data_IF_601311214958
#
_entry.id   IF_601311214958
#
_cell.length_a   1.000
_cell.length_b   1.000
_cell.length_c   1.000
_cell.angle_alpha   90.00
_cell.angle_beta   90.00
_cell.angle_gamma   90.00
#
_symmetry.space_group_name_H-M   'P 1'
#
loop_
_entity.id
_entity.type
_entity.pdbx_description
1 polymer ?
#
# COMPACT_ATOMS: atom_id res chain seq x y z
N UNK A 1 30.65 19.02 29.82
CA UNK A 1 29.86 17.48 29.98
C UNK A 1 30.55 17.57 28.51
N UNK A 2 31.32 16.76 28.53
CA UNK A 2 32.03 15.40 27.51
C UNK A 2 30.52 13.95 27.60
N UNK A 3 30.04 14.16 26.57
CA UNK A 3 29.09 13.27 26.24
C UNK A 3 29.75 11.38 26.24
N UNK A 4 29.64 10.54 27.45
CA UNK A 4 30.23 9.28 27.41
C UNK A 4 29.64 8.53 26.81
N UNK A 5 30.04 7.84 25.36
CA UNK A 5 29.39 6.89 24.53
C UNK A 5 28.82 5.84 25.33
N UNK A 6 27.92 5.28 25.41
CA UNK A 6 27.33 3.79 25.69
C UNK A 6 27.09 3.24 24.68
N UNK A 7 28.14 1.83 24.85
CA UNK A 7 27.69 0.91 23.54
C UNK A 7 26.70 -0.20 24.00
N UNK A 8 26.41 -0.43 25.43
CA UNK A 8 24.52 -0.89 25.37
C UNK A 8 23.72 -0.88 24.87
N UNK A 9 23.16 -1.53 24.16
CA UNK A 9 21.64 -1.21 23.40
C UNK A 9 20.63 -0.83 24.04
N UNK A 10 20.51 -1.49 25.17
CA UNK A 10 19.01 -0.98 25.90
C UNK A 10 19.38 0.48 26.63
N UNK A 11 20.60 1.12 26.61
CA UNK A 11 20.78 2.12 26.78
C UNK A 11 19.66 3.50 26.52
N UNK A 12 19.59 4.56 26.95
CA UNK A 12 18.39 5.40 26.57
C UNK A 12 18.81 6.30 24.96
N UNK A 13 20.42 6.27 24.75
CA UNK A 13 21.00 7.12 23.94
C UNK A 13 20.51 5.76 22.31
N UNK A 14 20.38 4.99 22.62
CA UNK A 14 19.50 3.81 21.55
C UNK A 14 18.34 3.82 21.33
N UNK A 15 17.44 3.80 22.60
CA UNK A 15 16.06 3.72 22.14
C UNK A 15 15.00 5.23 22.21
N UNK A 16 15.58 6.52 22.76
CA UNK A 16 15.37 7.50 22.78
C UNK A 16 14.22 7.90 23.25
N UNK A 17 13.36 8.96 23.99
CA UNK A 17 12.33 9.06 24.85
C UNK A 17 11.14 9.01 23.61
N UNK A 18 10.31 8.51 24.60
CA UNK A 18 8.72 8.46 23.36
C UNK A 18 8.50 10.07 23.27
N UNK A 19 7.84 10.69 22.55
CA UNK A 19 7.50 8.98 21.03
C UNK A 19 9.24 9.08 20.06
N UNK A 20 9.71 7.86 20.13
CA UNK A 20 10.99 7.50 19.31
C UNK A 20 10.70 7.84 17.84
N UNK A 21 11.56 8.25 17.06
CA UNK A 21 11.76 8.51 15.93
C UNK A 21 11.45 7.80 14.55
N UNK A 22 10.71 6.47 15.25
CA UNK A 22 10.17 5.82 14.06
C UNK A 22 8.82 6.41 12.74
N UNK A 23 7.90 7.31 13.46
CA UNK A 23 6.86 7.30 13.29
C UNK A 23 6.65 8.64 12.79
N UNK A 24 5.74 8.78 11.76
CA UNK A 24 5.32 10.10 11.43
C UNK A 24 4.85 11.43 12.69
N UNK A 25 4.31 12.47 12.18
CA UNK A 25 3.84 13.23 13.19
C UNK A 25 2.46 12.62 13.94
N UNK A 26 1.79 11.85 13.38
CA UNK A 26 0.65 10.90 13.49
C UNK A 26 1.01 9.95 14.11
N UNK A 27 2.52 9.27 14.46
CA UNK A 27 2.86 8.10 15.18
C UNK A 27 2.53 7.06 13.87
N UNK A 28 2.51 7.45 12.83
CA UNK A 28 2.07 6.24 11.95
C UNK A 28 3.14 5.63 11.35
N UNK A 29 3.75 4.53 10.54
CA UNK A 29 4.57 3.56 10.12
C UNK A 29 4.66 4.48 8.60
N UNK A 30 5.48 4.94 7.69
CA UNK A 30 4.99 5.33 6.69
C UNK A 30 5.20 4.15 5.80
N UNK A 31 5.90 3.30 6.67
CA UNK A 31 5.96 1.72 5.48
C UNK A 31 4.66 1.28 5.61
N UNK A 32 3.80 1.23 5.59
CA UNK A 32 2.43 0.72 5.70
C UNK A 32 1.23 2.03 4.52
N UNK A 33 2.05 2.92 4.13
CA UNK A 33 0.80 3.65 3.44
C UNK A 33 0.92 4.07 2.09
N UNK A 34 1.83 3.15 1.19
CA UNK A 34 2.56 3.09 0.07
C UNK A 34 1.21 3.33 -1.49
N UNK A 35 0.06 2.14 -0.81
CA UNK A 35 -0.91 2.37 -1.51
C UNK A 35 -1.97 3.23 -1.31
N UNK A 36 -2.14 3.43 0.10
CA UNK A 36 -3.25 4.18 0.74
C UNK A 36 -3.14 5.27 0.86
N UNK A 37 -2.06 5.79 0.67
CA UNK A 37 -1.70 7.78 0.39
C UNK A 37 -2.28 8.44 1.54
N UNK A 38 -2.53 7.95 2.55
CA UNK A 38 -3.05 8.96 3.68
C UNK A 38 -2.09 9.69 4.03
N UNK A 39 -0.83 9.91 4.35
CA UNK A 39 -0.27 10.60 4.95
C UNK A 39 0.57 11.73 3.65
N UNK A 40 0.74 12.95 3.39
CA UNK A 40 1.04 13.57 2.79
C UNK A 40 2.79 13.05 2.35
N UNK A 41 3.84 13.27 3.46
CA UNK A 41 4.70 12.77 2.91
C UNK A 41 5.09 11.46 2.08
N UNK A 42 4.12 10.22 2.26
CA UNK A 42 3.66 8.99 1.01
C UNK A 42 3.60 9.72 -0.29
N UNK A 43 2.34 10.28 -0.50
CA UNK A 43 1.68 11.04 -1.45
C UNK A 43 2.90 11.64 -2.32
N UNK A 44 3.73 12.30 -1.78
CA UNK A 44 5.08 13.38 -2.56
C UNK A 44 5.90 11.81 -2.88
N UNK A 45 6.34 11.06 -2.26
CA UNK A 45 7.08 10.22 -2.34
C UNK A 45 6.82 9.45 -3.78
N UNK A 46 5.04 8.57 -3.42
CA UNK A 46 4.01 8.45 -4.91
C UNK A 46 4.61 8.70 -5.67
N UNK A 47 3.59 10.27 -5.56
CA UNK A 47 3.89 10.92 -6.69
C UNK A 47 5.50 11.03 -7.88
N UNK A 48 6.08 11.45 -6.72
CA UNK A 48 7.89 11.60 -7.59
C UNK A 48 7.84 10.16 -8.54
N UNK A 49 7.84 9.35 -8.47
CA UNK A 49 8.48 7.92 -8.15
C UNK A 49 7.05 7.68 -9.62
N UNK A 50 6.36 7.81 -9.63
CA UNK A 50 5.17 7.35 -10.60
C UNK A 50 4.48 8.60 -11.74
N UNK A 51 5.75 9.63 -11.30
CA UNK A 51 6.28 10.86 -12.57
C UNK A 51 7.39 10.44 -13.19
N UNK A 52 8.37 10.01 -12.50
CA UNK A 52 9.66 9.98 -12.75
C UNK A 52 9.77 7.88 -13.89
N UNK A 53 8.96 7.47 -13.11
CA UNK A 53 9.13 5.97 -13.72
C UNK A 53 10.20 5.71 -13.95
N UNK A 54 11.42 5.30 -12.93
CA UNK A 54 12.16 4.62 -12.56
C UNK A 54 11.85 3.09 -12.90
N UNK A 55 13.19 2.11 -13.39
CA UNK A 55 12.65 0.88 -13.33
C UNK A 55 12.99 0.01 -12.26
N UNK A 56 14.04 0.53 -11.26
CA UNK A 56 14.30 -0.28 -9.49
C UNK A 56 13.78 0.85 -8.65
N UNK A 57 13.46 0.28 -7.43
CA UNK A 57 13.17 1.09 -6.65
C UNK A 57 14.37 0.47 -5.17
N UNK A 58 14.48 0.86 -4.60
CA UNK A 58 15.57 0.67 -2.91
C UNK A 58 14.68 0.64 -1.74
N UNK A 59 13.99 -0.16 -1.28
CA UNK A 59 13.46 0.69 0.30
C UNK A 59 14.64 0.31 1.12
N UNK A 60 15.32 1.27 1.59
CA UNK A 60 16.73 1.13 3.09
C UNK A 60 16.41 1.54 3.93
N UNK A 61 16.83 0.29 5.23
CA UNK A 61 16.39 0.20 6.15
C UNK A 61 17.34 0.02 7.03
N UNK A 62 16.98 0.32 8.48
CA UNK A 62 17.83 -0.29 9.69
C UNK A 62 16.50 -1.44 10.67
N UNK A 63 17.56 -2.76 10.77
CA UNK A 63 16.64 -3.47 12.04
C UNK A 63 17.42 -3.28 13.13
N UNK A 64 16.89 -4.06 14.10
CA UNK A 64 17.68 -4.57 15.23
C UNK A 64 19.41 -4.51 15.39
N UNK A 65 19.97 -4.21 16.48
CA UNK A 65 21.06 -4.14 16.97
C UNK A 65 21.64 -5.35 17.06
N UNK A 66 20.64 -6.70 16.89
CA UNK A 66 21.37 -7.34 17.35
C UNK A 66 21.57 -8.84 15.78
N UNK A 67 21.03 -7.87 15.03
CA UNK A 67 21.22 -8.95 13.35
C UNK A 67 22.38 -8.27 12.82
N UNK A 68 22.76 -8.63 11.38
CA UNK A 68 23.76 -8.24 10.69
C UNK A 68 23.48 -7.71 9.54
N UNK A 69 23.40 -8.18 8.13
CA UNK A 69 22.88 -7.12 7.11
C UNK A 69 21.98 -8.19 6.60
N UNK A 70 20.56 -7.87 6.16
CA UNK A 70 19.53 -8.45 5.25
C UNK A 70 19.20 -8.14 3.62
N UNK A 71 19.44 -8.58 2.77
CA UNK A 71 19.00 -8.22 1.34
C UNK A 71 18.17 -9.71 1.09
N UNK A 72 17.14 -8.69 -0.05
CA UNK A 72 16.68 -9.64 -0.60
C UNK A 72 17.12 -10.98 -1.62
N UNK A 73 16.70 -11.89 -1.30
CA UNK A 73 15.91 -12.65 -1.84
C UNK A 73 14.49 -12.49 -0.18
N UNK A 74 13.58 -11.74 -0.39
CA UNK A 74 12.22 -12.28 0.69
C UNK A 74 11.99 -14.09 0.68
N UNK A 75 11.66 -14.38 1.37
CA UNK A 75 11.03 -15.36 1.73
C UNK A 75 9.77 -16.24 1.64
N UNK A 76 9.19 -17.10 1.07
CA UNK A 76 7.61 -16.85 0.92
C UNK A 76 6.81 -16.82 2.39
N UNK A 77 5.57 -17.03 2.09
CA UNK A 77 4.71 -16.76 1.27
C UNK A 77 5.39 -15.65 -0.06
N UNK A 78 4.23 -16.01 -1.02
CA UNK A 78 4.17 -14.48 -1.89
C UNK A 78 2.83 -14.36 -2.12
N UNK A 79 2.90 -12.93 -2.55
CA UNK A 79 1.51 -12.31 -2.85
C UNK A 79 1.29 -12.88 -4.43
N UNK A 80 -0.22 -13.46 -4.99
CA UNK A 80 -0.27 -14.44 -6.02
C UNK A 80 -0.37 -13.68 -7.45
N UNK A 81 -0.30 -12.36 -7.11
CA UNK A 81 0.23 -10.84 -8.38
C UNK A 81 1.54 -11.13 -8.26
N UNK A 82 2.22 -11.18 -7.64
CA UNK A 82 3.81 -10.98 -7.82
C UNK A 82 4.00 -11.40 -9.54
N UNK A 83 4.56 -10.46 -10.16
CA UNK A 83 5.33 -10.89 -11.35
C UNK A 83 6.48 -11.44 -11.67
N UNK A 84 6.34 -12.66 -11.89
CA UNK A 84 7.86 -13.92 -11.70
C UNK A 84 8.88 -13.14 -12.70
N UNK A 85 8.82 -12.20 -12.86
CA UNK A 85 10.29 -11.27 -13.72
C UNK A 85 10.78 -11.35 -12.21
N UNK A 86 9.89 -10.93 -11.23
CA UNK A 86 10.91 -10.22 -9.93
C UNK A 86 11.75 -11.12 -9.36
N UNK A 87 11.62 -12.81 -9.55
CA UNK A 87 12.44 -13.57 -8.94
C UNK A 87 13.99 -13.63 -9.81
N UNK A 88 13.98 -13.64 -10.74
CA UNK A 88 15.11 -13.24 -11.64
C UNK A 88 15.94 -12.11 -10.86
N UNK A 89 15.33 -10.95 -10.73
CA UNK A 89 16.15 -10.06 -10.54
C UNK A 89 16.84 -9.60 -9.20
N UNK A 90 15.54 -10.34 -8.01
CA UNK A 90 16.13 -10.51 -6.86
C UNK A 90 17.44 -12.04 -7.00
N UNK A 91 17.15 -12.93 -7.18
CA UNK A 91 18.47 -13.78 -7.59
C UNK A 91 19.87 -13.27 -8.56
N UNK A 92 19.74 -11.84 -9.31
CA UNK A 92 20.79 -11.23 -9.84
C UNK A 92 21.45 -10.25 -9.06
N UNK A 93 20.25 -9.65 -8.47
CA UNK A 93 20.66 -8.76 -7.12
C UNK A 93 21.69 -9.41 -6.19
N UNK A 94 20.99 -10.21 -5.58
CA UNK A 94 21.21 -11.08 -4.37
C UNK A 94 22.80 -11.76 -4.31
N UNK A 95 23.43 -11.97 -5.50
CA UNK A 95 24.18 -12.62 -6.11
C UNK A 95 25.35 -11.60 -6.15
N UNK A 96 25.04 -10.37 -7.05
CA UNK A 96 25.93 -8.93 -6.66
C UNK A 96 26.23 -8.56 -5.53
N UNK A 97 25.40 -8.47 -4.32
CA UNK A 97 25.44 -7.77 -3.24
C UNK A 97 25.99 -9.06 -2.15
N UNK A 98 26.04 -10.46 -2.45
CA UNK A 98 26.47 -11.26 -1.93
C UNK A 98 28.18 -11.28 -1.92
N UNK A 99 28.46 -11.19 -3.42
CA UNK A 99 29.93 -11.03 -3.64
C UNK A 99 30.40 -9.40 -3.12
N UNK A 100 29.53 -8.66 -3.06
CA UNK A 100 30.33 -7.01 -2.59
C UNK A 100 30.63 -6.99 -1.40
N UNK A 101 29.85 -8.24 -0.40
CA UNK A 101 29.37 -8.26 1.29
C UNK A 101 30.81 -9.07 1.16
N UNK A 102 31.18 -10.44 0.55
CA UNK A 102 32.28 -11.32 0.67
C UNK A 102 33.48 -11.17 0.89
N UNK A 103 33.52 -9.54 -0.29
CA UNK A 103 34.75 -8.95 -0.68
C UNK A 103 35.41 -8.53 0.88
N UNK A 104 34.69 -7.87 1.63
CA UNK A 104 35.13 -7.48 3.51
C UNK A 104 34.93 -8.10 4.03
N UNK A 105 34.44 -9.68 3.85
CA UNK A 105 33.91 -10.87 4.54
C UNK A 105 33.36 -10.61 5.80
N UNK A 106 32.10 -9.85 5.36
CA UNK A 106 31.14 -9.28 6.24
C UNK A 106 29.57 -10.39 5.78
N UNK A 107 29.09 -10.37 7.62
CA UNK A 107 28.29 -11.84 7.64
C UNK A 107 26.43 -10.93 6.59
N UNK A 108 26.02 -11.33 5.91
CA UNK A 108 24.66 -11.12 5.92
C UNK A 108 23.75 -12.57 5.60
N UNK A 109 22.21 -12.41 5.17
CA UNK A 109 21.52 -13.08 5.72
C UNK A 109 20.49 -12.57 4.29
N UNK A 110 19.73 -13.80 4.24
CA UNK A 110 18.29 -13.82 2.87
C UNK A 110 17.68 -14.32 3.26
N UNK A 111 16.02 -14.48 3.02
CA UNK A 111 15.03 -15.75 2.88
C UNK A 111 14.66 -15.95 4.27
N UNK A 112 14.86 -15.24 5.67
CA UNK A 112 14.54 -15.42 7.04
C UNK A 112 13.37 -14.88 7.19
N UNK A 113 12.72 -13.66 7.98
CA UNK A 113 12.16 -13.28 8.65
C UNK A 113 11.12 -12.47 7.13
N UNK A 114 12.06 -11.71 6.45
CA UNK A 114 11.31 -10.64 5.65
C UNK A 114 10.54 -11.61 4.45
N UNK A 115 9.21 -11.33 4.22
CA UNK A 115 8.43 -11.06 3.41
C UNK A 115 8.00 -10.30 2.28
N UNK A 116 7.33 -10.26 1.43
CA UNK A 116 7.10 -8.94 0.28
C UNK A 116 5.24 -9.65 -0.18
N UNK A 117 4.57 -10.34 0.94
CA UNK A 117 3.27 -10.37 0.67
C UNK A 117 2.34 -9.28 0.48
N UNK A 118 2.35 -8.01 1.33
CA UNK A 118 1.80 -6.73 1.75
C UNK A 118 1.99 -5.75 0.37
N UNK A 119 1.30 -5.43 -0.14
CA UNK A 119 1.84 -4.34 -1.43
C UNK A 119 2.08 -2.95 -0.51
N UNK A 120 1.63 -3.02 0.87
CA UNK A 120 1.94 -1.36 1.51
C UNK A 120 3.66 -1.32 2.05
N UNK A 121 4.33 -1.70 1.95
CA UNK A 121 5.68 -2.02 1.42
C UNK A 121 6.71 -1.37 0.96
N UNK A 122 7.41 -0.42 0.73
CA UNK A 122 7.81 0.61 -0.19
C UNK A 122 8.09 -1.14 -1.46
N UNK A 123 9.22 -1.39 -1.25
CA UNK A 123 9.64 -2.24 -2.20
C UNK A 123 8.65 -3.32 -2.93
N UNK A 124 7.53 -4.16 -1.71
CA UNK A 124 6.23 -4.71 -3.00
C UNK A 124 5.59 -4.06 -3.48
N UNK A 125 4.99 -2.55 -3.12
CA UNK A 125 4.81 -1.36 -3.93
C UNK A 125 5.09 -1.63 -4.97
N UNK A 126 6.37 -1.09 -5.15
CA UNK A 126 7.31 -0.51 -6.43
C UNK A 126 7.06 -1.88 -7.35
N UNK A 127 7.06 -3.22 -6.78
CA UNK A 127 7.04 -4.43 -8.22
C UNK A 127 5.98 -4.20 -8.42
N UNK A 128 4.92 -3.67 -7.62
CA UNK A 128 3.31 -3.54 -8.35
C UNK A 128 2.96 -2.62 -9.21
N UNK A 129 3.91 -1.79 -9.41
CA UNK A 129 3.90 -0.70 -10.47
C UNK A 129 4.68 -1.49 -11.68
N UNK A 130 5.33 -2.20 -11.41
CA UNK A 130 6.13 -2.49 -12.68
C UNK A 130 7.58 -2.19 -11.98
N UNK A 131 8.18 -2.26 -11.13
CA UNK A 131 9.53 -1.97 -10.68
C UNK A 131 10.32 -3.06 -10.46
N UNK A 132 11.58 -3.33 -10.55
CA UNK A 132 12.51 -4.23 -9.87
C UNK A 132 12.86 -3.69 -8.19
N UNK A 133 11.97 -3.83 -7.14
CA UNK A 133 11.66 -3.52 -5.91
C UNK A 133 12.52 -4.73 -5.20
N UNK A 134 13.52 -4.05 -4.10
CA UNK A 134 13.88 -4.87 -3.21
C UNK A 134 14.12 -3.80 -1.83
N UNK A 135 14.11 -4.76 -0.48
CA UNK A 135 14.22 -4.06 0.77
C UNK A 135 15.69 -4.77 0.72
N UNK A 136 16.58 -3.65 1.77
CA UNK A 136 17.58 -4.36 2.39
C UNK A 136 17.48 -3.74 3.85
N UNK A 137 18.01 -4.51 4.60
CA UNK A 137 18.25 -4.14 6.69
C UNK A 137 19.69 -4.03 6.80
N UNK A 138 20.03 -3.02 7.31
CA UNK A 138 21.05 -2.74 8.21
C UNK A 138 20.88 -3.16 9.45
N UNK A 139 21.44 -3.64 10.06
CA UNK A 139 21.92 -3.65 11.73
C UNK A 139 22.18 -2.34 12.11
N UNK A 140 21.33 -1.59 13.00
CA UNK A 140 21.32 -0.36 13.91
C UNK A 140 22.47 -0.17 14.76
N UNK A 141 23.37 0.84 14.66
CA UNK A 141 23.85 1.23 15.44
C UNK A 141 23.61 2.83 16.48
N UNK A 142 22.15 3.24 15.86
CA UNK A 142 21.75 4.65 16.30
C UNK A 142 22.69 5.17 16.39
N UNK A 143 23.22 5.73 15.14
CA UNK A 143 24.11 7.02 15.18
C UNK A 143 25.51 7.01 15.99
N UNK A 144 26.04 6.26 16.67
CA UNK A 144 27.02 5.81 17.85
C UNK A 144 27.53 4.09 17.65
N UNK A 145 28.00 3.75 18.62
CA UNK A 145 28.19 2.06 18.89
C UNK A 145 27.50 1.19 19.64
N UNK A 146 27.50 0.25 18.71
CA UNK A 146 26.36 -0.87 19.77
C UNK A 146 27.32 -2.24 20.05
N UNK A 147 27.56 -2.69 21.00
CA UNK A 147 28.48 -3.88 21.76
C UNK A 147 26.74 -5.66 21.09
N UNK A 148 27.30 -5.96 20.65
CA UNK A 148 26.51 -7.28 20.41
C UNK A 148 26.61 -8.27 21.17
N UNK A 149 25.93 -9.31 21.19
CA UNK A 149 26.42 -10.60 22.21
C UNK A 149 27.31 -11.20 22.60
N UNK A 150 28.33 -11.55 21.13
CA UNK A 150 29.07 -11.75 20.95
C UNK A 150 30.88 -10.88 21.67
N UNK A 151 30.21 -9.92 21.79
CA UNK A 151 31.14 -8.98 22.59
C UNK A 151 31.67 -8.29 21.20
N UNK A 152 31.50 -8.54 20.21
CA UNK A 152 32.22 -7.06 19.26
C UNK A 152 31.31 -6.22 18.86
N UNK A 153 31.99 -4.92 19.07
CA UNK A 153 31.65 -3.46 18.21
C UNK A 153 30.62 -3.28 17.13
N UNK A 154 29.74 -2.88 16.79
CA UNK A 154 29.46 -2.64 15.57
C UNK A 154 29.26 -0.68 15.51
N UNK A 155 29.91 -0.45 14.46
CA UNK A 155 29.90 1.26 14.99
C UNK A 155 28.90 1.93 13.63
N UNK A 156 29.03 3.18 13.79
CA UNK A 156 28.00 4.05 13.26
C UNK A 156 28.73 4.07 11.33
N UNK A 157 29.92 4.31 11.80
CA UNK A 157 31.19 4.28 10.68
C UNK A 157 30.75 2.76 9.61
N UNK A 158 30.98 1.41 9.85
CA UNK A 158 30.64 0.57 9.72
C UNK A 158 29.30 0.66 9.21
N UNK A 159 27.87 0.85 10.01
CA UNK A 159 26.37 0.62 9.08
C UNK A 159 26.53 1.36 8.02
N UNK A 160 27.19 2.84 8.10
CA UNK A 160 26.68 3.26 6.81
C UNK A 160 28.06 3.27 5.78
N UNK A 161 28.92 2.41 5.98
CA UNK A 161 29.67 2.21 5.25
C UNK A 161 29.50 0.35 4.35
N UNK A 162 28.45 -0.44 5.51
CA UNK A 162 27.66 -1.61 4.43
C UNK A 162 26.59 -0.51 3.69
N UNK A 163 25.98 -0.15 4.07
CA UNK A 163 24.82 0.93 3.33
C UNK A 163 25.13 0.93 2.18
N UNK A 164 26.70 2.12 1.83
CA UNK A 164 27.02 2.48 0.69
C UNK A 164 27.77 1.54 -0.10
N UNK A 165 28.09 0.38 0.26
CA UNK A 165 28.69 -1.23 -0.50
C UNK A 165 27.59 -1.43 -1.45
N UNK A 166 26.45 -1.53 -0.18
CA UNK A 166 25.10 -2.21 -1.07
C UNK A 166 24.42 -1.44 -1.77
N UNK A 167 24.52 -0.28 -1.52
CA UNK A 167 24.18 1.05 -2.76
C UNK A 167 24.93 1.01 -3.94
N UNK A 168 26.43 1.36 -3.82
CA UNK A 168 27.04 0.70 -5.23
C UNK A 168 26.50 -0.97 -5.56
N UNK A 169 26.77 -1.60 -5.51
CA UNK A 169 26.62 -3.28 -5.45
C UNK A 169 25.67 -2.86 -6.78
N UNK A 170 24.28 -2.59 -5.78
CA UNK A 170 22.96 -2.26 -6.87
C UNK A 170 23.15 -1.38 -8.09
N UNK A 171 23.87 -0.18 -7.90
CA UNK A 171 23.89 0.70 -9.02
C UNK A 171 24.57 0.35 -10.09
N UNK A 172 26.24 -0.50 -9.80
CA UNK A 172 26.64 -1.29 -10.27
C UNK A 172 25.49 -2.50 -11.33
N UNK A 173 25.22 -3.19 -10.70
CA UNK A 173 23.70 -4.47 -11.14
C UNK A 173 23.02 -3.74 -12.19
N UNK A 174 22.37 -2.80 -11.75
CA UNK A 174 21.32 -1.97 -12.48
C UNK A 174 21.98 -1.47 -14.20
N UNK A 175 23.52 -0.75 -13.67
CA UNK A 175 24.02 -0.24 -15.00
C UNK A 175 24.32 -1.30 -16.42
N UNK A 176 24.83 -2.29 -15.66
CA UNK A 176 24.95 -3.24 -16.19
C UNK A 176 23.72 -4.51 -16.86
N UNK A 177 22.86 -4.41 -16.66
CA UNK A 177 21.65 -4.71 -16.92
C UNK A 177 20.43 -3.81 -17.16
N UNK A 178 20.95 -2.21 -17.40
CA UNK A 178 20.11 -1.63 -17.87
C UNK A 178 19.10 -1.64 -19.39
N UNK A 179 19.49 -2.65 -20.46
CA UNK A 179 18.44 -2.92 -21.71
C UNK A 179 17.35 -3.80 -21.03
N UNK A 180 18.03 -4.54 -19.85
CA UNK A 180 17.57 -5.99 -19.81
C UNK A 180 16.00 -5.50 -18.91
N UNK A 181 16.38 -4.63 -18.00
CA UNK A 181 15.39 -3.86 -16.93
C UNK A 181 14.54 -3.35 -17.52
N UNK A 182 15.32 -2.09 -18.52
CA UNK A 182 13.78 -1.52 -19.34
C UNK A 182 12.86 -2.66 -19.97
N UNK A 183 13.18 -3.71 -20.88
CA UNK A 183 12.47 -4.27 -21.35
C UNK A 183 11.24 -5.21 -20.80
N UNK A 184 11.84 -5.66 -19.50
CA UNK A 184 11.08 -6.76 -18.40
C UNK A 184 9.71 -5.27 -18.50
N UNK A 185 10.17 -4.21 -17.91
CA UNK A 185 9.02 -3.15 -17.52
C UNK A 185 8.66 -3.14 -18.57
N UNK A 186 9.00 -2.24 -19.74
CA UNK A 186 8.12 -2.63 -20.56
C UNK A 186 7.18 -3.52 -21.19
N UNK A 187 7.46 -5.04 -20.97
CA UNK A 187 7.02 -6.25 -21.52
C UNK A 187 5.33 -6.07 -20.39
N UNK A 188 6.00 -5.97 -19.18
CA UNK A 188 4.89 -6.32 -18.03
C UNK A 188 3.88 -5.17 -17.97
N UNK A 189 4.07 -4.22 -18.27
CA UNK A 189 3.03 -3.30 -18.65
C UNK A 189 2.32 -3.54 -20.13
N UNK A 190 2.89 -3.90 -21.25
CA UNK A 190 2.79 -4.07 -22.40
C UNK A 190 1.29 -5.10 -21.97
N UNK A 191 1.83 -6.05 -21.40
CA UNK A 191 1.07 -7.39 -21.02
C UNK A 191 -0.41 -6.89 -20.65
N UNK A 192 0.23 -5.90 -19.13
CA UNK A 192 -1.41 -5.44 -18.53
C UNK A 192 -2.51 -5.01 -19.38
N UNK A 193 -1.69 -3.92 -20.66
CA UNK A 193 -2.89 -3.53 -21.25
C UNK A 193 -3.44 -4.33 -22.70
N UNK A 194 -3.12 -5.87 -23.00
CA UNK A 194 -2.90 -6.23 -23.61
C UNK A 194 -4.61 -6.85 -23.71
N UNK A 195 -5.50 -7.16 -25.28
CA UNK A 195 -7.03 -7.80 -25.19
C UNK A 195 -7.11 -8.83 -23.88
N UNK A 196 -6.60 -9.42 -22.97
CA UNK A 196 -6.84 -10.56 -22.41
C UNK A 196 -7.63 -9.76 -21.47
N UNK A 197 -7.52 -8.75 -20.81
CA UNK A 197 -8.26 -7.81 -19.91
C UNK A 197 -8.94 -6.89 -20.27
N UNK A 198 -9.65 -6.83 -21.62
CA UNK A 198 -10.14 -5.92 -21.98
C UNK A 198 -11.75 -6.53 -21.49
N UNK A 199 -12.59 -5.60 -21.20
CA UNK A 199 -13.74 -6.14 -20.47
C UNK A 199 -13.61 -6.48 -18.69
N UNK A 200 -12.49 -6.22 -18.29
CA UNK A 200 -12.39 -6.59 -17.12
C UNK A 200 -12.26 -5.47 -16.79
N UNK A 201 -13.04 -5.41 -15.03
CA UNK A 201 -13.23 -4.27 -14.79
C UNK A 201 -13.67 -4.36 -12.62
N UNK A 202 -13.22 -3.67 -11.98
CA UNK A 202 -13.89 -3.78 -10.63
C UNK A 202 -14.89 -2.20 -11.24
N UNK A 203 -16.30 -2.43 -9.93
CA UNK A 203 -17.22 -1.41 -10.42
C UNK A 203 -17.42 -0.84 -8.65
N UNK A 204 -17.57 -0.01 -8.07
CA UNK A 204 -17.88 0.56 -7.32
C UNK A 204 -19.38 1.29 -7.44
N UNK A 205 -20.15 1.24 -6.39
CA UNK A 205 -21.48 2.47 -6.05
C UNK A 205 -21.48 2.29 -5.02
N UNK A 206 -22.34 3.41 -4.57
CA UNK A 206 -22.70 3.95 -3.06
C UNK A 206 -24.25 4.73 -3.56
N UNK A 207 -25.01 4.22 -2.86
CA UNK A 207 -26.63 4.82 -2.97
C UNK A 207 -26.41 5.69 -1.99
N UNK A 208 -26.31 6.20 -1.09
CA UNK A 208 -26.49 7.20 -0.07
C UNK A 208 -24.78 7.71 0.42
N UNK A 209 -23.83 6.89 0.11
CA UNK A 209 -22.89 7.72 0.86
C UNK A 209 -21.98 8.36 -0.45
N UNK A 210 -21.87 8.97 -1.38
CA UNK A 210 -20.93 9.81 -1.90
C UNK A 210 -19.83 10.14 -1.68
N UNK A 211 -19.54 10.43 -0.67
CA UNK A 211 -17.97 11.15 -0.12
C UNK A 211 -17.17 9.57 -0.11
N UNK A 212 -17.50 8.42 -0.09
CA UNK A 212 -16.61 6.96 0.07
C UNK A 212 -16.26 6.91 -1.54
N UNK A 213 -17.10 7.02 -2.23
CA UNK A 213 -16.83 6.76 -3.46
C UNK A 213 -15.60 7.84 -4.12
N UNK A 214 -15.82 9.62 -3.89
CA UNK A 214 -15.05 10.45 -4.09
C UNK A 214 -13.81 9.96 -3.38
N UNK A 215 -13.93 9.52 -2.21
CA UNK A 215 -12.48 9.47 -1.39
C UNK A 215 -11.95 7.95 -1.91
N UNK A 216 -12.36 6.69 -2.56
CA UNK A 216 -11.58 6.02 -3.17
C UNK A 216 -11.14 6.43 -4.35
N UNK A 217 -12.22 7.19 -5.25
CA UNK A 217 -11.73 7.31 -6.35
C UNK A 217 -10.22 8.68 -6.63
N UNK A 218 -10.27 9.52 -5.48
CA UNK A 218 -8.70 10.52 -4.98
C UNK A 218 -7.74 9.30 -4.88
N UNK A 219 -7.71 8.52 -4.10
CA UNK A 219 -6.80 7.74 -3.50
C UNK A 219 -6.11 6.08 -4.98
N UNK A 220 -7.24 6.28 -5.30
CA UNK A 220 -6.47 5.26 -6.42
C UNK A 220 -6.05 6.19 -7.86
N UNK A 221 -6.92 7.58 -7.63
CA UNK A 221 -6.01 8.58 -8.71
C UNK A 221 -5.04 8.88 -8.53
N UNK A 222 -4.39 9.17 -7.04
CA UNK A 222 -2.99 9.22 -6.10
C UNK A 222 -1.87 8.30 -6.73
N UNK A 223 -2.67 7.01 -7.57
CA UNK A 223 -1.54 6.08 -7.69
C UNK A 223 -1.31 5.97 -9.52
N UNK A 224 -1.95 6.80 -10.02
CA UNK A 224 -2.49 7.27 -11.27
C UNK A 224 -3.19 5.98 -12.19
N UNK A 225 -4.00 5.24 -11.25
CA UNK A 225 -4.74 4.25 -11.93
C UNK A 225 -6.60 5.31 -12.25
N UNK A 226 -6.61 4.83 -13.96
CA UNK A 226 -7.64 5.41 -14.38
C UNK A 226 -8.96 5.07 -14.05
N UNK A 227 -9.71 5.84 -13.90
CA UNK A 227 -11.17 6.11 -12.82
C UNK A 227 -12.09 6.08 -14.02
N UNK A 228 -13.66 5.53 -14.29
CA UNK A 228 -14.54 6.26 -15.31
C UNK A 228 -15.88 6.59 -13.94
N UNK A 229 -16.84 6.91 -14.57
CA UNK A 229 -18.43 6.85 -14.27
C UNK A 229 -19.00 6.83 -15.26
N UNK A 230 -20.03 5.99 -14.50
CA UNK A 230 -20.84 5.47 -15.68
C UNK A 230 -22.40 6.85 -16.15
N UNK A 231 -22.78 7.23 -16.60
CA UNK A 231 -23.44 8.18 -17.03
C UNK A 231 -24.96 7.94 -16.93
N UNK A 232 -25.30 6.62 -16.99
CA UNK A 232 -26.66 6.01 -16.79
C UNK A 232 -26.89 4.71 -16.16
N UNK A 233 -27.64 4.10 -15.51
CA UNK A 233 -27.66 3.14 -14.55
C UNK A 233 -27.54 1.57 -15.95
N UNK A 234 -26.54 0.82 -14.92
CA UNK A 234 -26.20 -0.04 -15.60
C UNK A 234 -26.39 -1.54 -15.24
N UNK A 235 -26.83 -2.85 -16.41
CA UNK A 235 -26.88 -3.99 -15.77
C UNK A 235 -25.41 -4.93 -16.15
N UNK A 236 -24.84 -4.91 -14.53
CA UNK A 236 -23.68 -5.57 -15.05
C UNK A 236 -24.08 -7.04 -14.78
N UNK A 237 -23.00 -7.46 -15.94
CA UNK A 237 -23.35 -8.73 -16.38
C UNK A 237 -22.21 -9.56 -15.56
N UNK A 238 -22.48 -10.97 -14.62
CA UNK A 238 -21.65 -11.80 -14.53
C UNK A 238 -20.99 -11.43 -13.41
N UNK A 239 -21.07 -10.54 -12.19
CA UNK A 239 -20.13 -10.12 -11.56
C UNK A 239 -20.59 -10.92 -10.55
N UNK A 240 -18.74 -10.82 -9.73
CA UNK A 240 -18.93 -11.33 -8.37
C UNK A 240 -18.77 -10.10 -7.61
N UNK A 241 -19.59 -10.54 -6.52
CA UNK A 241 -19.59 -9.09 -5.11
C UNK A 241 -18.70 -9.42 -4.39
N UNK A 242 -18.27 -8.58 -3.22
CA UNK A 242 -17.08 -8.08 -2.44
C UNK A 242 -17.46 -9.39 -1.76
N UNK A 243 -18.50 -9.78 -1.15
CA UNK A 243 -18.69 -11.25 -0.49
C UNK A 243 -18.13 -12.27 -0.98
N UNK A 244 -17.58 -12.22 -2.27
CA UNK A 244 -17.38 -13.34 -3.35
C UNK A 244 -18.44 -14.27 -3.91
N UNK A 245 -19.57 -13.90 -4.04
CA UNK A 245 -20.77 -14.17 -4.50
C UNK A 245 -20.83 -13.96 -5.97
N UNK A 246 -21.47 -15.15 -6.80
CA UNK A 246 -21.84 -14.59 -8.33
C UNK A 246 -22.41 -14.60 -8.73
N UNK A 247 -22.81 -13.00 -8.95
CA UNK A 247 -24.70 -12.67 -9.36
C UNK A 247 -24.68 -12.47 -11.21
N UNK A 248 -25.31 -12.68 -11.40
CA UNK A 248 -26.25 -13.35 -13.16
C UNK A 248 -26.17 -11.73 -13.46
N UNK A 249 -26.78 -10.97 -12.94
CA UNK A 249 -26.76 -9.72 -13.00
C UNK A 249 -27.21 -8.51 -12.03
N UNK A 250 -26.65 -7.43 -12.01
CA UNK A 250 -26.48 -6.51 -11.06
C UNK A 250 -26.68 -5.32 -11.27
N UNK A 251 -28.28 -4.40 -11.45
CA UNK A 251 -28.15 -2.56 -11.49
C UNK A 251 -27.41 -2.14 -10.78
N UNK A 252 -26.86 -1.09 -11.70
CA UNK A 252 -25.22 -0.28 -11.08
C UNK A 252 -26.08 0.66 -11.01
N UNK A 253 -26.04 2.13 -10.49
CA UNK A 253 -26.67 3.53 -10.62
C UNK A 253 -25.82 4.41 -11.34
N UNK A 254 -26.43 5.17 -11.75
CA UNK A 254 -25.23 6.15 -12.29
C UNK A 254 -24.70 6.69 -11.35
N UNK A 255 -23.51 7.22 -11.79
CA UNK A 255 -22.64 8.01 -11.38
C UNK A 255 -21.22 6.95 -10.31
N UNK A 256 -21.89 5.47 -10.37
CA UNK A 256 -21.01 4.48 -9.84
C UNK A 256 -19.23 4.37 -10.38
N UNK A 257 -18.42 4.58 -9.38
CA UNK A 257 -17.06 4.37 -10.22
C UNK A 257 -16.63 3.16 -11.07
N UNK A 258 -15.83 3.16 -12.02
CA UNK A 258 -15.37 1.91 -13.36
C UNK A 258 -13.65 2.36 -12.95
N UNK A 259 -13.53 0.69 -12.87
CA UNK A 259 -12.04 0.82 -12.70
C UNK A 259 -12.01 -0.52 -13.90
N UNK A 260 -11.59 0.12 -15.05
CA UNK A 260 -10.51 -0.89 -16.20
C UNK A 260 -9.52 -1.45 -15.79
N UNK A 261 -9.98 -3.18 -16.12
CA UNK A 261 -8.31 -3.28 -16.03
C UNK A 261 -7.48 -3.68 -16.77
N UNK A 262 -7.11 -3.35 -18.39
CA UNK A 262 -6.28 -3.14 -18.73
C UNK A 262 -5.61 -2.06 -18.80
N UNK A 263 -5.14 -1.48 -17.84
CA UNK A 263 -4.39 -0.31 -17.76
C UNK A 263 -2.73 -0.37 -17.30
N UNK A 264 -1.40 -0.19 -17.70
CA UNK A 264 -0.60 -0.45 -16.97
C UNK A 264 -0.37 -1.07 -15.84
N UNK A 265 -0.97 -0.57 -14.98
CA UNK A 265 -1.23 -0.66 -13.33
C UNK A 265 -1.93 -1.64 -12.81
N UNK A 266 -2.31 -2.78 -14.18
CA UNK A 266 -2.90 -3.69 -13.56
C UNK A 266 -2.35 -4.61 -12.42
N UNK A 267 -1.04 -4.96 -12.45
CA UNK A 267 -0.97 -5.65 -11.19
C UNK A 267 -1.14 -4.87 -9.99
N UNK A 268 -0.70 -3.61 -9.64
CA UNK A 268 -1.07 -2.83 -8.26
C UNK A 268 -2.81 -3.15 -8.49
N UNK A 269 -3.74 -2.74 -9.09
CA UNK A 269 -5.14 -3.02 -9.40
C UNK A 269 -5.59 -4.37 -8.73
N UNK A 270 -4.85 -5.18 -9.04
CA UNK A 270 -5.93 -6.73 -8.18
C UNK A 270 -5.11 -6.63 -7.47
N UNK A 271 -3.81 -5.97 -6.93
CA UNK A 271 -3.78 -6.41 -5.40
C UNK A 271 -4.25 -5.66 -4.43
N UNK A 272 -4.54 -4.05 -4.86
CA UNK A 272 -5.30 -3.67 -3.93
C UNK A 272 -7.03 -3.54 -3.93
N UNK A 273 -7.37 -4.22 -5.22
CA UNK A 273 -9.07 -4.19 -4.87
C UNK A 273 -9.16 -5.61 -5.70
N UNK A 274 -8.71 -6.48 -5.22
CA UNK A 274 -9.57 -7.80 -5.02
C UNK A 274 -9.98 -8.10 -3.50
N UNK A 275 -10.98 -8.81 -3.61
CA UNK A 275 -11.93 -8.70 -2.57
C UNK A 275 -11.48 -10.06 -1.26
N UNK A 276 -10.48 -10.93 -1.48
CA UNK A 276 -10.00 -11.64 -0.90
C UNK A 276 -8.50 -12.52 -2.01
N UNK A 277 -7.54 -12.05 -0.91
CA UNK A 277 -6.12 -12.77 -1.66
C UNK A 277 -5.37 -13.64 -0.64
N UNK A 278 -5.70 -15.39 -1.32
CA UNK A 278 -5.20 -16.38 -1.12
C UNK A 278 -3.64 -16.17 -1.28
N UNK A 279 -3.47 -16.64 0.20
CA UNK A 279 -2.00 -17.45 0.05
C UNK A 279 -2.02 -18.80 -0.38
N UNK A 280 -1.07 -19.51 -0.62
CA UNK A 280 -1.04 -20.88 -0.96
C UNK A 280 -0.96 -21.71 0.11
N UNK A 281 -1.59 -22.98 -0.17
CA UNK A 281 -2.19 -23.96 0.79
C UNK A 281 -1.00 -24.96 1.28
N UNK A 282 -0.05 -24.39 0.76
CA UNK A 282 1.38 -25.28 1.41
C UNK A 282 2.28 -24.28 2.30
N UNK A 283 2.28 -23.23 1.96
CA UNK A 283 2.99 -21.84 3.04
C UNK A 283 1.52 -22.06 4.04
N UNK A 284 0.19 -21.69 4.11
CA UNK A 284 -0.70 -21.73 5.32
C UNK A 284 -0.44 -23.21 5.77
N UNK A 285 -0.13 -24.48 5.40
CA UNK A 285 -0.10 -25.52 6.23
C UNK A 285 1.06 -25.27 7.31
N UNK A 286 2.22 -24.99 6.33
CA UNK A 286 3.38 -24.67 7.16
C UNK A 286 2.90 -23.67 8.87
N UNK A 287 2.98 -22.72 8.52
CA UNK A 287 2.18 -21.29 9.30
C UNK A 287 1.40 -22.22 10.45
N UNK A 288 0.18 -22.91 10.10
CA UNK A 288 -0.64 -23.30 10.91
C UNK A 288 0.19 -24.24 11.93
N UNK A 289 1.03 -24.98 11.67
CA UNK A 289 2.06 -25.82 12.22
C UNK A 289 3.28 -25.20 13.31
N UNK A 290 3.60 -24.44 13.02
CA UNK A 290 4.16 -23.39 13.56
C UNK A 290 3.41 -23.00 14.67
N UNK A 291 2.17 -22.33 14.56
CA UNK A 291 1.08 -21.90 14.92
C UNK A 291 1.27 -22.72 16.14
N UNK A 292 0.64 -24.19 16.10
CA UNK A 292 0.26 -25.25 16.77
C UNK A 292 1.49 -25.80 17.67
N UNK A 293 2.32 -25.31 17.29
CA UNK A 293 4.12 -25.79 18.09
C UNK A 293 4.33 -24.45 19.06
N UNK A 294 3.25 -23.28 19.44
CA UNK A 294 3.52 -21.77 19.57
C UNK A 294 4.84 -21.13 19.21
N UNK A 295 5.07 -21.96 18.21
CA UNK A 295 5.84 -21.03 17.38
C UNK A 295 5.96 -19.39 17.04
N UNK A 296 4.75 -19.12 16.89
CA UNK A 296 4.24 -17.57 16.56
C UNK A 296 4.02 -17.44 15.18
N UNK A 297 3.68 -16.53 14.41
CA UNK A 297 3.18 -16.50 13.15
C UNK A 297 4.68 -15.94 12.60
N UNK A 298 4.39 -16.89 10.87
CA UNK A 298 5.39 -16.06 10.24
C UNK A 298 5.31 -15.62 9.16
N UNK A 299 3.69 -14.74 9.44
CA UNK A 299 3.89 -14.01 8.92
C UNK A 299 4.17 -12.41 9.44
N UNK A 300 5.07 -11.52 8.86
CA UNK A 300 5.16 -10.90 9.41
C UNK A 300 4.54 -9.08 10.12
N UNK A 301 3.84 -8.72 9.49
CA UNK A 301 2.48 -7.78 9.99
C UNK A 301 1.20 -8.06 9.15
N UNK A 302 1.16 -6.93 8.31
CA UNK A 302 -0.09 -7.23 7.50
C UNK A 302 -0.80 -8.35 6.28
N UNK A 303 -1.93 -9.05 6.98
CA UNK A 303 -2.68 -10.11 6.47
C UNK A 303 -3.33 -9.81 5.28
N UNK A 304 -4.11 -8.98 5.79
CA UNK A 304 -5.40 -8.81 5.44
C UNK A 304 -5.45 -7.05 4.56
N UNK A 305 -5.57 -6.42 3.40
CA UNK A 305 -6.09 -5.34 2.88
C UNK A 305 -6.71 -5.59 1.74
N UNK A 306 -7.73 -4.80 1.50
CA UNK A 306 -8.77 -3.98 0.31
C UNK A 306 -8.92 -2.66 0.21
N UNK A 307 -8.83 -2.30 -0.83
CA UNK A 307 -9.35 -0.77 -0.70
C UNK A 307 -11.27 -1.25 -1.29
N UNK A 308 -11.14 -2.15 -1.88
CA UNK A 308 -12.80 -2.73 -1.59
C UNK A 308 -13.50 -2.55 -0.98
N UNK A 309 -12.88 -2.91 0.31
CA UNK A 309 -13.68 -2.90 1.66
C UNK A 309 -13.77 -1.92 2.52
N UNK A 310 -12.40 -1.58 2.28
CA UNK A 310 -11.86 -0.29 3.55
C UNK A 310 -12.64 1.31 3.14
N UNK A 311 -13.40 1.33 1.87
CA UNK A 311 -14.27 2.55 2.49
C UNK A 311 -15.64 1.80 1.75
N UNK A 312 -16.31 1.15 2.16
CA UNK A 312 -17.50 0.67 2.71
C UNK A 312 -18.54 0.66 1.50
N UNK A 313 -17.75 0.79 -0.24
CA UNK A 313 -18.60 1.18 -0.94
C UNK A 313 -19.40 -0.42 -1.59
N UNK A 314 -20.21 -0.26 -2.33
CA UNK A 314 -20.86 -1.58 -2.90
C UNK A 314 -19.65 -1.79 -4.39
N UNK A 315 -19.15 -2.87 -3.79
CA UNK A 315 -17.87 -3.43 -4.61
C UNK A 315 -18.24 -4.14 -5.88
N UNK A 316 -17.53 -4.46 -6.66
CA UNK A 316 -18.73 -5.88 -7.80
C UNK A 316 -17.09 -5.80 -8.33
N UNK A 317 -16.56 -6.87 -9.08
CA UNK A 317 -15.57 -7.54 -10.42
C UNK A 317 -16.42 -8.14 -11.59
N UNK A 318 -16.54 -7.84 -12.50
CA UNK A 318 -16.91 -8.40 -13.81
C UNK A 318 -15.83 -8.17 -14.29
N UNK A 319 -15.47 -9.86 -15.62
CA UNK A 319 -15.10 -10.12 -16.77
C UNK A 319 -15.55 -9.27 -18.13
N UNK A 320 -17.13 -8.87 -18.14
CA UNK A 320 -17.65 -8.84 -19.27
C UNK A 320 -18.41 -7.34 -19.13
N UNK A 321 -17.67 -6.31 -19.19
CA UNK A 321 -18.10 -4.63 -18.80
C UNK A 321 -18.99 -4.46 -20.25
N UNK A 322 -20.03 -3.83 -20.42
CA UNK A 322 -21.40 -3.90 -21.47
C UNK A 322 -20.45 -2.30 -22.07
N UNK A 323 -20.57 -2.46 -23.49
CA UNK A 323 -20.44 -0.85 -24.22
C UNK A 323 -21.05 0.08 -23.98
N UNK A 324 -20.86 0.88 -22.32
CA UNK A 324 -21.84 2.14 -22.42
C UNK A 324 -20.95 3.18 -22.49
N UNK A 325 -21.26 4.46 -22.60
CA UNK A 325 -20.88 5.99 -22.22
C UNK A 325 -20.74 5.95 -20.89
N UNK A 326 -19.14 6.39 -20.98
CA UNK A 326 -18.43 6.57 -19.67
C UNK A 326 -18.00 7.69 -19.39
N UNK A 327 -17.46 8.47 -18.70
CA UNK A 327 -16.92 9.81 -18.04
C UNK A 327 -15.67 9.73 -17.54
N UNK A 328 -14.33 10.18 -18.06
CA UNK A 328 -13.40 10.20 -16.76
C UNK A 328 -13.68 10.53 -15.87
N UNK A 329 -13.74 10.11 -14.88
CA UNK A 329 -13.22 10.60 -12.92
C UNK A 329 -12.34 12.30 -13.10
N UNK A 330 -13.22 12.68 -12.38
CA UNK A 330 -12.80 14.13 -11.73
C UNK A 330 -13.30 14.47 -10.68
N UNK A 331 -12.22 14.80 -9.96
CA UNK A 331 -11.87 15.47 -8.35
C UNK A 331 -13.16 16.67 -8.38
N UNK A 332 -14.20 16.65 -7.50
CA UNK A 332 -14.99 18.02 -7.97
C UNK A 332 -15.02 18.26 -6.07
N UNK A 333 -14.33 19.29 -5.72
CA UNK A 333 -14.96 19.80 -4.67
C UNK A 333 -16.48 20.39 -4.56
N UNK A 334 -17.33 19.49 -3.89
CA UNK A 334 -18.59 19.77 -3.33
C UNK A 334 -18.80 20.61 -2.64
N UNK A 335 -19.31 21.46 -3.09
CA UNK A 335 -19.95 22.89 -1.49
C UNK A 335 -21.10 22.97 -1.19
N UNK A 336 -21.10 22.42 0.08
CA UNK A 336 -22.58 22.40 0.63
C UNK A 336 -23.47 23.58 0.28
N UNK A 337 -25.11 23.16 0.85
CA UNK A 337 -25.44 24.50 0.67
C UNK A 337 -26.73 24.50 1.37
N UNK A 338 -27.05 25.19 2.22
CA UNK A 338 -28.09 25.71 3.23
C UNK A 338 -29.35 25.91 2.24
N UNK A 339 -30.64 24.74 2.63
CA UNK A 339 -31.98 24.63 1.89
C UNK A 339 -32.99 25.71 2.64
N UNK A 340 -33.52 26.60 2.28
CA UNK A 340 -34.41 27.23 2.95
C UNK A 340 -33.79 28.87 3.74
N UNK A 341 -34.68 29.51 4.64
CA UNK A 341 -33.82 30.83 5.58
C UNK A 341 -34.93 30.64 6.61
N UNK A 342 -34.30 31.36 7.60
CA UNK A 342 -35.29 31.43 8.83
C UNK A 342 -36.05 30.05 9.22
N UNK A 343 -35.59 29.51 9.90
CA UNK A 343 -36.55 27.91 9.91
C UNK A 343 -37.20 28.28 11.57
N UNK A 344 -38.61 27.87 11.67
CA UNK A 344 -39.54 28.28 12.75
C UNK A 344 -39.06 27.58 13.96
N UNK A 345 -37.75 26.13 13.42
CA UNK A 345 -37.96 25.47 14.71
C UNK A 345 -35.64 25.15 14.53
N UNK A 346 -35.73 24.85 13.74
CA UNK A 346 -34.19 24.62 12.95
C UNK A 346 -33.77 23.75 11.72
N UNK A 347 -32.82 23.91 11.66
CA UNK A 347 -32.33 23.10 10.15
C UNK A 347 -32.19 21.66 10.66
N UNK A 348 -32.21 20.63 9.64
CA UNK A 348 -32.06 19.65 9.55
C UNK A 348 -31.53 19.05 8.39
N UNK A 349 -30.12 17.99 9.02
CA UNK A 349 -29.11 17.53 8.10
C UNK A 349 -28.92 16.01 7.72
N UNK A 350 -28.77 16.22 6.90
CA UNK A 350 -29.12 14.00 6.49
C UNK A 350 -27.48 14.02 7.00
N UNK A 351 -27.93 12.25 7.77
CA UNK A 351 -26.58 11.54 8.26
C UNK A 351 -26.37 10.42 6.98
N UNK A 352 -26.49 10.15 5.95
CA UNK A 352 -26.43 9.25 4.90
C UNK A 352 -24.77 9.59 4.87
N UNK A 353 -24.03 10.19 4.60
CA UNK A 353 -22.72 10.55 3.91
C UNK A 353 -21.80 11.10 4.92
N UNK A 354 -20.38 10.69 4.65
CA UNK A 354 -19.84 10.75 5.64
C UNK A 354 -19.47 12.43 6.27
N UNK A 355 -19.37 13.32 5.64
CA UNK A 355 -19.24 14.97 5.70
C UNK A 355 -20.12 15.30 6.20
N UNK A 356 -21.27 14.37 6.83
CA UNK A 356 -22.33 14.72 8.19
C UNK A 356 -20.97 15.14 9.70
N UNK A 357 -20.21 14.04 9.37
CA UNK A 357 -19.60 14.11 10.52
C UNK A 357 -18.37 15.57 10.77
N UNK A 358 -17.98 16.14 9.88
CA UNK A 358 -17.19 16.91 9.70
C UNK A 358 -17.96 18.12 10.11
N UNK A 359 -19.65 17.99 9.35
CA UNK A 359 -20.01 19.53 9.34
C UNK A 359 -20.74 19.86 11.13
N UNK A 360 -20.92 17.92 11.82
CA UNK A 360 -21.36 17.89 13.11
C UNK A 360 -20.20 18.48 13.91
N UNK A 361 -18.96 18.16 13.89
CA UNK A 361 -17.44 18.54 14.64
C UNK A 361 -17.67 20.19 14.51
N UNK A 362 -17.60 20.96 13.05
CA UNK A 362 -17.67 22.22 13.17
C UNK A 362 -19.20 23.04 14.34
N UNK A 363 -20.23 22.38 14.06
CA UNK A 363 -21.17 23.12 14.68
C UNK A 363 -20.95 23.06 16.31
N UNK A 364 -20.73 21.96 16.50
CA UNK A 364 -20.19 21.27 18.32
C UNK A 364 -19.10 22.66 18.87
N UNK A 365 -17.97 22.63 17.99
CA UNK A 365 -16.71 23.79 17.99
C UNK A 365 -17.32 25.22 18.17
N UNK A 366 -18.57 25.17 17.30
CA UNK A 366 -19.20 26.92 17.47
C UNK A 366 -20.42 26.78 18.22
N UNK A 367 -20.34 26.10 19.14
CA UNK A 367 -21.59 26.27 20.20
C UNK A 367 -22.50 25.53 19.47
N UNK A 368 -23.07 25.39 18.41
CA UNK A 368 -24.42 24.95 18.17
C UNK A 368 -25.19 24.20 18.56
N UNK A 369 -26.53 24.24 19.50
CA UNK A 369 -26.80 23.11 19.77
C UNK A 369 -27.26 22.10 19.10
N UNK A 370 -27.22 20.58 18.60
CA UNK A 370 -28.12 19.38 17.84
C UNK A 370 -28.02 19.13 19.04
N UNK A 371 -29.47 18.57 18.04
CA UNK A 371 -30.12 17.20 18.28
C UNK A 371 -30.37 16.25 16.79
N UNK A 372 -30.60 14.72 17.95
CA UNK A 372 -30.45 13.59 17.31
C UNK A 372 -31.84 13.47 17.00
N UNK A 373 -32.48 13.25 15.63
CA UNK A 373 -33.93 12.23 15.15
C UNK A 373 -33.92 10.78 15.60
N UNK A 374 -34.79 10.52 16.68
CA UNK A 374 -34.78 8.76 17.36
C UNK A 374 -35.46 8.22 15.79
N UNK A 375 -36.40 8.40 15.63
CA UNK A 375 -37.49 8.14 14.50
C UNK A 375 -37.47 8.82 12.96
N UNK A 376 -36.97 8.10 12.30
CA UNK A 376 -37.43 8.82 10.77
C UNK A 376 -38.36 9.39 10.68
N UNK A 377 -38.11 10.79 9.97
CA UNK A 377 -39.22 11.64 9.81
C UNK A 377 -39.20 12.32 8.07
N UNK A 378 -40.54 12.81 7.21
CA UNK A 378 -40.25 13.48 5.91
C UNK A 378 -40.12 14.99 6.27
N UNK A 379 -39.67 15.87 5.49
CA UNK A 379 -40.39 17.16 5.26
C UNK A 379 -41.29 17.38 4.53
N UNK A 380 -42.51 18.35 4.56
CA UNK A 380 -43.72 18.57 3.81
C UNK A 380 -42.57 19.68 2.84
N UNK A 381 -42.11 19.57 1.42
CA UNK A 381 -42.00 20.73 1.15
C UNK A 381 -42.79 21.69 1.06
#
# INVERSE_FOLDING_TARGET
>A
MVAVVNSDASSLDHSGFWPYGRGNHYLFDLNRDWFATVHPETRGKVSAILEWKPQFLLDSHEMGAMDTYLFNPPRAPFNPFLPKTIYKWWDTIAKDQAAAFDEYGWSYYTRDWNEEFYPGYGSSWGIYIGLVGILYEQSGADGSIVKKEDGTITTYRETVHHQFISSMANLTTIANHREELLQDYYDSRKKAVSAKNTGKAFVFASESNTSRLDALAETLKRQTIEIYKNKKELKLPKATTSAGDQVTRQNIPAGSLIVPMNQPLNLLINNILSFDIRLDTKSMEKERQKIMKNQGSTLYDVTAWSLSHAYGTDSYYTEVMPKIPMIPYKSERKEGKLIGKNPKYGWAIKSNDDQFYHILARLLENGIKVWCAEEMFNFRK
#
